data_IF_752625812504
#
_entry.id   IF_752625812504
#
_cell.length_a   1.000
_cell.length_b   1.000
_cell.length_c   1.000
_cell.angle_alpha   90.00
_cell.angle_beta   90.00
_cell.angle_gamma   90.00
#
_symmetry.space_group_name_H-M   'P 1'
#
loop_
_entity.id
_entity.type
_entity.pdbx_description
1 polymer ?
#
# COMPACT_ATOMS: atom_id res chain seq x y z
N UNK A 1 33.22 14.47 4.69
CA UNK A 1 32.25 14.98 5.14
C UNK A 1 31.00 14.96 4.00
N UNK A 2 31.08 15.20 3.40
CA UNK A 2 29.85 15.50 2.28
C UNK A 2 29.57 14.45 1.73
N UNK A 3 30.30 13.82 1.97
CA UNK A 3 29.65 12.07 1.54
C UNK A 3 28.64 11.59 2.42
N UNK A 4 28.79 11.99 3.42
CA UNK A 4 28.59 11.12 5.00
C UNK A 4 26.87 11.78 5.28
N UNK A 5 27.52 13.11 5.25
CA UNK A 5 25.76 13.86 5.26
C UNK A 5 24.88 13.11 4.22
N UNK A 6 25.16 12.52 3.11
CA UNK A 6 24.76 12.29 2.24
C UNK A 6 24.22 10.94 1.91
N UNK A 7 24.68 10.08 2.74
CA UNK A 7 24.53 8.32 2.64
C UNK A 7 23.71 8.53 4.13
N UNK A 8 24.03 9.54 5.40
CA UNK A 8 22.69 9.25 6.27
C UNK A 8 21.58 10.08 5.66
N UNK A 9 21.13 11.10 4.78
CA UNK A 9 20.27 11.13 4.33
C UNK A 9 19.27 10.34 3.27
N UNK A 10 20.40 9.47 2.79
CA UNK A 10 19.43 8.02 1.98
C UNK A 10 18.99 7.25 2.82
N UNK A 11 19.87 6.65 3.99
CA UNK A 11 18.81 5.81 5.20
C UNK A 11 18.22 6.35 5.70
N UNK A 12 17.88 7.54 5.57
CA UNK A 12 16.63 7.86 6.42
C UNK A 12 15.11 7.76 5.65
N UNK A 13 15.66 7.51 4.46
CA UNK A 13 13.83 7.06 3.77
C UNK A 13 13.86 5.63 3.37
N UNK A 14 14.99 4.24 4.51
CA UNK A 14 14.52 3.43 4.66
C UNK A 14 13.86 3.16 5.71
N UNK A 15 13.73 4.20 6.71
CA UNK A 15 13.34 4.31 8.15
C UNK A 15 11.57 4.28 7.98
N UNK A 16 11.21 4.60 6.62
CA UNK A 16 9.49 4.49 6.80
C UNK A 16 9.29 3.08 6.46
N UNK A 17 7.72 3.10 7.63
CA UNK A 17 7.68 1.56 7.19
C UNK A 17 5.94 1.35 6.33
N UNK A 18 6.34 0.29 5.45
CA UNK A 18 5.20 -0.21 4.71
C UNK A 18 3.73 0.18 4.98
N UNK A 19 3.81 0.19 6.39
CA UNK A 19 2.23 0.39 6.86
C UNK A 19 2.23 1.90 6.97
N UNK A 20 3.25 2.69 7.14
CA UNK A 20 3.16 4.13 7.21
C UNK A 20 3.16 4.72 5.95
N UNK A 21 3.23 4.14 4.59
CA UNK A 21 3.11 4.75 3.50
C UNK A 21 1.68 4.16 3.45
N UNK A 22 1.38 3.36 3.55
CA UNK A 22 0.30 2.52 3.54
C UNK A 22 -1.14 3.08 3.91
N UNK A 23 -1.08 3.70 5.33
CA UNK A 23 -1.99 4.47 5.89
C UNK A 23 -2.25 5.68 5.32
N UNK A 24 -1.19 6.51 4.93
CA UNK A 24 -1.18 7.93 4.09
C UNK A 24 -1.84 7.67 2.97
N UNK A 25 -1.20 6.76 2.27
CA UNK A 25 -2.28 6.32 0.95
C UNK A 25 -3.69 6.22 1.33
N UNK A 26 -3.82 5.44 2.04
CA UNK A 26 -5.63 5.39 2.55
C UNK A 26 -6.31 6.57 3.07
N UNK A 27 -5.32 6.88 3.71
CA UNK A 27 -6.39 8.18 3.85
C UNK A 27 -6.54 8.94 3.23
N UNK A 28 -5.63 9.60 1.74
CA UNK A 28 -5.79 10.32 0.40
C UNK A 28 -7.15 9.77 -0.14
N UNK A 29 -7.12 8.36 -0.03
CA UNK A 29 -8.21 8.06 -0.86
C UNK A 29 -9.87 8.34 -0.31
N UNK A 30 -9.82 7.95 1.24
CA UNK A 30 -11.16 7.98 1.78
C UNK A 30 -11.38 9.83 1.63
N UNK A 31 -10.20 10.50 1.72
CA UNK A 31 -10.44 12.17 1.35
C UNK A 31 -10.99 12.27 -0.13
N UNK A 32 -10.57 11.44 -0.89
CA UNK A 32 -11.00 11.58 -2.36
C UNK A 32 -12.36 11.20 -2.21
N UNK A 33 -12.67 9.88 -1.55
CA UNK A 33 -14.07 9.67 -1.68
C UNK A 33 -15.19 10.24 -0.95
N UNK A 34 -14.89 10.80 0.39
CA UNK A 34 -15.65 12.43 0.59
C UNK A 34 -16.30 13.06 -0.21
N UNK A 35 -15.40 13.27 -1.21
CA UNK A 35 -15.96 14.67 -2.44
C UNK A 35 -17.09 14.01 -3.55
N UNK A 36 -17.36 12.78 -3.74
CA UNK A 36 -18.38 11.91 -4.30
C UNK A 36 -19.69 11.95 -3.21
N UNK A 37 -20.96 12.23 -4.13
CA UNK A 37 -22.02 12.17 -3.81
C UNK A 37 -22.83 10.84 -3.48
N UNK A 38 -23.76 10.84 -2.73
CA UNK A 38 -24.45 9.57 -2.62
C UNK A 38 -25.32 8.98 -4.11
N UNK A 39 -24.78 7.85 -3.99
CA UNK A 39 -24.34 6.45 -3.48
C UNK A 39 -23.02 6.06 -3.59
N UNK A 40 -22.36 6.57 -4.49
CA UNK A 40 -20.51 6.59 -5.06
C UNK A 40 -19.51 6.90 -3.98
N UNK A 41 -19.99 7.61 -2.88
CA UNK A 41 -19.50 7.81 -1.30
C UNK A 41 -19.54 6.22 -0.73
N UNK A 42 -20.43 5.68 -0.62
CA UNK A 42 -20.62 4.88 -0.09
C UNK A 42 -20.06 3.37 -0.40
N UNK A 43 -20.24 3.22 -1.84
CA UNK A 43 -19.09 2.25 -2.76
C UNK A 43 -18.00 2.70 -2.36
N UNK A 44 -17.15 3.81 -2.82
CA UNK A 44 -15.78 4.44 -2.34
C UNK A 44 -15.32 3.46 -1.17
N UNK A 45 -16.26 4.07 -0.04
CA UNK A 45 -15.94 4.20 0.96
C UNK A 45 -15.92 2.59 1.40
N UNK A 46 -16.50 1.73 1.18
CA UNK A 46 -16.23 0.11 1.28
C UNK A 46 -14.92 -0.52 0.41
N UNK A 47 -14.62 0.25 -0.76
CA UNK A 47 -13.05 -0.57 -1.21
C UNK A 47 -12.23 0.03 -0.29
N UNK A 48 -12.69 1.00 -0.24
CA UNK A 48 -11.18 1.90 0.49
C UNK A 48 -10.75 1.20 2.17
N UNK A 49 -11.85 0.58 2.50
CA UNK A 49 -12.02 0.32 4.21
C UNK A 49 -10.96 -0.94 4.65
N UNK A 50 -10.34 -1.41 3.78
CA UNK A 50 -9.43 -2.67 4.25
C UNK A 50 -8.01 -2.43 5.14
N UNK A 51 -7.50 -3.02 6.05
CA UNK A 51 -6.55 -3.21 6.94
C UNK A 51 -5.36 -3.27 6.22
N UNK A 52 -4.75 -2.74 6.85
CA UNK A 52 -3.25 -3.11 6.59
C UNK A 52 -2.49 -4.59 6.52
N UNK A 53 -3.08 -5.08 7.73
CA UNK A 53 -3.02 -6.35 7.61
C UNK A 53 -3.81 -7.41 6.61
N UNK A 54 -5.08 -6.59 6.41
CA UNK A 54 -5.47 -8.05 5.31
C UNK A 54 -4.86 -7.55 3.70
N UNK A 55 -4.26 -6.11 3.83
CA UNK A 55 -3.62 -5.93 2.65
C UNK A 55 -2.94 -6.60 2.09
N UNK A 56 -1.79 -6.99 3.76
CA UNK A 56 -0.26 -7.40 3.38
C UNK A 56 -0.22 -9.21 3.36
N UNK A 57 -1.42 -9.18 3.89
CA UNK A 57 -1.68 -10.77 3.68
C UNK A 57 -2.04 -11.25 2.29
N UNK A 58 -2.94 -10.40 1.88
CA UNK A 58 -3.48 -10.75 0.28
C UNK A 58 -2.28 -10.29 -0.79
N UNK A 59 -1.56 -9.49 -0.25
CA UNK A 59 -0.22 -9.17 -1.19
C UNK A 59 1.00 -10.28 -0.97
N UNK A 60 0.94 -10.99 0.06
CA UNK A 60 1.48 -12.22 -0.01
C UNK A 60 1.22 -13.38 -0.27
N UNK A 61 -0.28 -13.67 -0.32
CA UNK A 61 -0.72 -14.73 -1.06
C UNK A 61 -0.69 -14.40 -2.56
N UNK A 62 -1.24 -13.73 -3.43
CA UNK A 62 -0.33 -13.31 -4.47
C UNK A 62 0.83 -13.63 -5.00
N UNK A 63 1.72 -12.99 -4.44
CA UNK A 63 3.05 -13.13 -4.47
C UNK A 63 3.74 -15.41 -4.20
N UNK A 64 2.74 -15.67 -3.20
CA UNK A 64 2.76 -17.50 -3.48
C UNK A 64 2.38 -17.70 -4.71
N UNK A 65 1.01 -16.88 -5.23
CA UNK A 65 0.76 -17.88 -6.29
C UNK A 65 1.11 -17.81 -7.58
N UNK A 66 1.81 -16.34 -7.69
CA UNK A 66 2.42 -16.12 -9.15
C UNK A 66 4.14 -16.62 -8.99
N UNK A 67 3.99 -17.60 -8.18
CA UNK A 67 5.37 -18.41 -8.07
C UNK A 67 5.67 -19.54 -9.51
N UNK A 68 6.76 -19.49 -9.70
CA UNK A 68 6.71 -19.84 -11.47
C UNK A 68 6.78 -21.67 -11.15
N UNK A 69 6.65 -21.92 -10.59
CA UNK A 69 6.52 -23.42 -9.94
C UNK A 69 5.14 -24.07 -11.02
N UNK A 70 3.82 -22.98 -10.97
CA UNK A 70 2.41 -23.66 -10.96
C UNK A 70 2.04 -23.18 -12.24
N UNK A 71 2.87 -22.26 -13.25
CA UNK A 71 2.34 -21.21 -14.42
C UNK A 71 2.52 -22.39 -15.58
N UNK A 72 3.09 -23.51 -15.16
CA UNK A 72 3.90 -24.30 -16.54
C UNK A 72 2.84 -25.44 -16.95
N UNK A 73 1.54 -25.38 -16.95
CA UNK A 73 0.68 -26.08 -17.71
C UNK A 73 -0.52 -25.80 -17.44
N UNK A 74 -1.36 -24.84 -18.33
CA UNK A 74 -2.42 -24.77 -18.89
C UNK A 74 -2.24 -24.30 -20.14
#
# INVERSE_FOLDING_TARGET
MKYIFVAALLASVAACSNEQVYSAVQQNRQLECSKLPQPEYEECMRETGMSYDEYERKRQELLKDDQPATRVTR
#
